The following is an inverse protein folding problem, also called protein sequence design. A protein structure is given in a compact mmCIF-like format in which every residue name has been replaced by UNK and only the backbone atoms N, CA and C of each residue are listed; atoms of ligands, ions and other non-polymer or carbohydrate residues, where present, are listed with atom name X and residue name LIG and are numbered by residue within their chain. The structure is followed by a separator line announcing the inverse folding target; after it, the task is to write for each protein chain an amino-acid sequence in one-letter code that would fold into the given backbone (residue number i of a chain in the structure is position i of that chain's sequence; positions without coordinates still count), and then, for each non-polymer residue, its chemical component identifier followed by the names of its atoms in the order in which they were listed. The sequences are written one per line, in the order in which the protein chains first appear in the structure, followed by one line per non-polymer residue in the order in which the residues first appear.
data_IF_610813382442
#
_entry.id   IF_610813382442
#
_cell.length_a   1.000
_cell.length_b   1.000
_cell.length_c   1.000
_cell.angle_alpha   90.00
_cell.angle_beta   90.00
_cell.angle_gamma   90.00
#
_symmetry.space_group_name_H-M   'P 1'
#
loop_
_entity.id
_entity.type
_entity.pdbx_description
1 polymer ?
#
# COMPACT_ATOMS: atom_id res chain seq x y z
N UNK A 1 0.78 5.99 -9.40
CA UNK A 1 2.27 6.08 -8.47
C UNK A 1 3.27 7.04 -9.21
N UNK A 2 3.64 6.82 -10.33
CA UNK A 2 4.94 7.59 -10.86
C UNK A 2 5.07 8.98 -11.09
N UNK A 3 4.03 9.69 -11.02
CA UNK A 3 3.53 11.10 -11.28
C UNK A 3 3.90 11.55 -10.04
N UNK A 4 3.14 11.13 -8.62
CA UNK A 4 3.62 11.21 -7.48
C UNK A 4 4.52 10.91 -6.96
N UNK A 5 5.24 9.87 -7.11
CA UNK A 5 6.84 10.13 -7.33
C UNK A 5 8.24 10.85 -7.87
N UNK A 6 7.36 11.24 -8.95
CA UNK A 6 8.38 12.36 -9.69
C UNK A 6 8.21 13.86 -8.87
N UNK A 7 6.74 14.12 -8.35
CA UNK A 7 6.06 15.28 -7.78
C UNK A 7 6.69 15.43 -6.40
N UNK A 8 7.28 14.49 -5.83
CA UNK A 8 7.81 14.55 -4.46
C UNK A 8 9.03 14.86 -4.33
N UNK A 9 10.01 14.17 -5.69
CA UNK A 9 11.33 14.46 -5.87
C UNK A 9 11.83 15.42 -6.44
N UNK A 10 10.69 16.30 -7.55
CA UNK A 10 10.95 17.72 -7.81
C UNK A 10 10.26 18.48 -7.12
N UNK A 11 9.35 18.88 -5.71
CA UNK A 11 9.09 19.38 -5.19
C UNK A 11 8.80 19.21 -3.78
N UNK A 12 7.94 18.42 -3.16
CA UNK A 12 7.74 18.37 -2.10
C UNK A 12 9.31 18.26 -1.13
N UNK A 13 10.30 17.21 -1.75
CA UNK A 13 11.21 16.25 -0.86
C UNK A 13 12.56 17.62 -0.42
N UNK A 14 12.46 18.53 -1.44
CA UNK A 14 13.42 19.68 -1.51
C UNK A 14 13.46 20.77 -0.02
N UNK A 15 12.23 21.07 -0.52
CA UNK A 15 10.95 21.58 1.07
C UNK A 15 11.31 21.31 2.12
N UNK A 16 11.36 20.18 2.29
CA UNK A 16 11.86 19.39 3.49
C UNK A 16 13.44 19.28 4.13
N UNK A 17 14.34 18.49 3.02
CA UNK A 17 15.40 18.76 3.09
C UNK A 17 15.99 20.09 3.02
N UNK A 18 15.68 21.33 2.67
CA UNK A 18 16.47 22.35 3.33
C UNK A 18 17.23 22.76 2.51
N UNK A 19 18.04 22.17 1.58
CA UNK A 19 19.90 22.30 1.37
C UNK A 19 20.40 21.14 1.87
N UNK A 20 20.21 20.33 2.44
CA UNK A 20 21.11 19.33 3.05
C UNK A 20 21.56 18.05 1.94
N UNK A 21 22.49 18.37 1.30
CA UNK A 21 23.11 17.58 1.10
C UNK A 21 23.06 15.88 1.22
N UNK A 22 23.64 16.23 2.08
CA UNK A 22 24.11 15.02 3.01
C UNK A 22 22.87 14.08 3.77
N UNK A 23 21.74 14.27 3.08
CA UNK A 23 20.53 13.57 3.55
C UNK A 23 20.08 12.08 2.64
N UNK A 24 21.02 10.87 2.33
CA UNK A 24 20.36 9.71 1.53
C UNK A 24 19.09 9.35 1.77
N UNK A 25 17.97 9.49 2.54
CA UNK A 25 16.75 8.64 2.36
C UNK A 25 15.94 9.57 1.65
N UNK A 26 15.55 8.57 0.72
CA UNK A 26 14.47 8.66 -0.21
C UNK A 26 12.92 9.81 0.45
N UNK A 27 12.70 8.81 1.81
CA UNK A 27 11.33 9.58 2.11
C UNK A 27 12.08 10.42 3.23
N UNK A 28 11.65 11.39 3.60
CA UNK A 28 11.64 12.33 4.77
C UNK A 28 10.46 12.49 5.87
N UNK A 29 10.90 13.06 6.98
CA UNK A 29 9.69 14.04 7.60
C UNK A 29 10.33 15.30 6.99
N UNK A 30 9.05 16.15 7.92
CA UNK A 30 8.98 17.61 7.88
C UNK A 30 10.01 18.51 8.15
N UNK A 31 11.08 17.46 9.00
CA UNK A 31 12.28 18.30 9.58
C UNK A 31 13.54 17.95 8.57
N UNK A 32 13.76 16.99 7.93
CA UNK A 32 14.05 17.01 6.90
C UNK A 32 15.09 15.73 7.16
N UNK A 33 14.98 14.62 7.77
CA UNK A 33 15.47 13.49 8.35
C UNK A 33 14.62 12.19 7.88
N UNK A 34 15.37 11.13 7.72
CA UNK A 34 14.51 9.78 7.78
C UNK A 34 13.32 9.49 8.28
N UNK A 35 12.06 8.96 7.49
CA UNK A 35 11.27 8.85 8.39
C UNK A 35 11.04 7.82 8.94
N UNK A 36 10.54 7.79 10.29
CA UNK A 36 10.32 6.61 11.38
C UNK A 36 9.10 6.32 10.72
N UNK A 37 8.97 4.40 11.63
CA UNK A 37 7.68 3.55 11.28
C UNK A 37 6.80 4.33 12.47
N UNK A 38 6.77 4.94 13.09
CA UNK A 38 6.22 5.67 14.14
C UNK A 38 5.31 7.02 13.19
N UNK A 39 6.00 7.73 12.28
CA UNK A 39 5.50 8.83 11.93
C UNK A 39 4.77 8.36 10.30
N UNK A 40 5.12 7.03 9.96
CA UNK A 40 4.53 6.45 9.14
C UNK A 40 3.18 6.25 9.80
N UNK A 41 2.83 5.51 10.41
CA UNK A 41 1.64 5.22 10.86
C UNK A 41 1.06 6.41 11.58
N UNK A 42 1.68 7.89 12.20
CA UNK A 42 0.65 8.50 12.18
C UNK A 42 0.47 9.20 10.86
N UNK A 43 0.95 9.07 9.89
CA UNK A 43 0.70 10.34 8.78
C UNK A 43 -0.68 9.01 7.95
N UNK A 44 -0.71 7.62 8.01
CA UNK A 44 -1.60 7.13 7.49
C UNK A 44 -2.90 7.28 8.65
N UNK A 45 -2.55 7.52 9.81
CA UNK A 45 -4.10 7.23 10.78
C UNK A 45 -4.44 8.85 10.21
N UNK A 46 -4.27 10.03 10.22
CA UNK A 46 -4.34 11.17 9.61
C UNK A 46 -4.91 11.30 8.62
N UNK A 47 -4.58 10.52 7.10
CA UNK A 47 -5.00 10.58 6.05
C UNK A 47 -6.22 9.69 6.53
N UNK A 48 -6.32 8.01 6.81
CA UNK A 48 -7.58 7.58 7.14
C UNK A 48 -8.88 8.55 8.01
N UNK A 49 -8.14 9.01 8.52
CA UNK A 49 -9.43 10.17 9.54
C UNK A 49 -9.93 10.97 8.60
N UNK A 50 -8.95 11.46 7.57
CA UNK A 50 -9.45 12.45 6.79
C UNK A 50 -10.13 11.59 5.61
N UNK A 51 -10.16 10.50 5.28
CA UNK A 51 -10.96 9.67 4.39
C UNK A 51 -12.33 9.40 4.75
N UNK A 52 -12.23 9.88 6.15
CA UNK A 52 -13.90 8.94 6.58
C UNK A 52 -13.21 7.26 6.55
N UNK A 53 -12.28 6.95 7.21
CA UNK A 53 -12.58 5.27 7.46
C UNK A 53 -13.04 5.04 9.01
N UNK A 54 -13.81 3.90 8.94
CA UNK A 54 -14.00 3.98 10.51
C UNK A 54 -13.41 2.73 11.16
N UNK A 55 -12.38 2.63 9.97
CA UNK A 55 -11.05 1.42 10.67
C UNK A 55 -10.04 2.29 10.31
N UNK A 56 -8.86 1.46 11.88
CA UNK A 56 -7.63 2.12 11.02
C UNK A 56 -6.84 2.17 9.97
N UNK A 57 -6.25 3.22 9.43
CA UNK A 57 -5.09 2.68 8.31
C UNK A 57 -3.91 2.42 8.94
N UNK A 58 -3.45 0.98 8.39
CA UNK A 58 -2.30 0.78 8.73
C UNK A 58 -1.36 0.45 7.86
N UNK A 59 0.04 0.54 8.02
CA UNK A 59 0.73 0.13 6.53
C UNK A 59 0.18 -1.53 6.43
N UNK A 60 -0.34 -2.45 7.25
CA UNK A 60 -0.71 -3.51 7.08
C UNK A 60 -1.83 -3.67 6.02
N UNK A 61 -3.07 -3.46 6.59
CA UNK A 61 -4.11 -2.99 6.06
C UNK A 61 -3.83 -2.22 4.54
N UNK A 62 -3.01 -1.33 4.07
CA UNK A 62 -2.35 -1.34 2.69
C UNK A 62 -1.98 -1.86 1.83
N UNK A 63 -1.05 -2.69 2.91
CA UNK A 63 -0.35 -4.07 2.10
C UNK A 63 -1.29 -5.38 1.79
N UNK A 64 -2.06 -5.43 2.79
CA UNK A 64 -3.45 -6.38 2.31
C UNK A 64 -4.30 -6.20 1.40
N UNK A 65 -4.49 -4.76 1.24
CA UNK A 65 -5.78 -4.00 0.37
C UNK A 65 -4.83 -4.05 -1.33
N UNK A 66 -3.67 -3.63 -1.54
CA UNK A 66 -2.96 -3.99 -2.55
C UNK A 66 -2.40 -5.18 -3.33
N UNK A 67 -2.41 -6.55 -2.43
CA UNK A 67 -1.82 -7.73 -2.61
C UNK A 67 -3.36 -8.20 -3.12
N UNK A 68 -4.33 -8.51 -2.67
CA UNK A 68 -5.75 -8.64 -2.96
C UNK A 68 -6.25 -8.25 -4.08
N UNK A 69 -5.83 -6.60 -4.30
CA UNK A 69 -6.09 -6.42 -5.36
C UNK A 69 -5.60 -6.89 -6.96
N UNK A 70 -4.28 -7.06 -6.07
CA UNK A 70 -3.34 -7.12 -7.61
C UNK A 70 -3.75 -8.71 -7.60
N UNK A 71 -4.34 -9.78 -6.80
CA UNK A 71 -4.51 -11.55 -7.24
C UNK A 71 -6.12 -10.99 -8.01
N UNK A 72 -6.62 -10.00 -7.47
CA UNK A 72 -7.90 -10.24 -7.95
C UNK A 72 -8.02 -9.63 -9.69
N UNK A 73 -7.11 -9.08 -9.52
CA UNK A 73 -6.64 -8.43 -11.58
C UNK A 73 -5.91 -9.46 -12.25
N UNK A 74 -5.72 -10.76 -11.54
CA UNK A 74 -5.09 -12.01 -11.98
C UNK A 74 -3.61 -11.95 -12.49
N UNK A 75 -3.03 -10.80 -11.14
CA UNK A 75 -1.37 -11.11 -11.15
C UNK A 75 -1.29 -12.51 -10.10
N UNK A 76 -0.13 -13.13 -11.00
CA UNK A 76 0.34 -14.71 -10.24
C UNK A 76 0.94 -14.36 -9.19
N UNK A 77 0.78 -15.37 -8.10
CA UNK A 77 0.93 -15.59 -6.64
C UNK A 77 2.69 -15.08 -6.83
N UNK A 78 3.66 -15.81 -7.80
CA UNK A 78 5.07 -15.28 -7.67
C UNK A 78 5.53 -13.90 -8.23
N UNK A 79 4.52 -13.39 -8.96
CA UNK A 79 5.14 -11.94 -8.87
C UNK A 79 4.64 -11.50 -7.77
N UNK A 80 3.11 -11.37 -7.28
CA UNK A 80 2.97 -10.79 -5.92
C UNK A 80 3.83 -11.50 -5.16
N UNK A 81 4.74 -12.21 -4.72
CA UNK A 81 5.85 -13.14 -3.92
C UNK A 81 6.69 -11.69 -4.09
N UNK A 82 7.57 -11.84 -4.73
CA UNK A 82 8.79 -11.14 -5.83
C UNK A 82 8.62 -9.85 -5.20
N UNK A 83 7.46 -9.04 -5.57
CA UNK A 83 6.68 -7.92 -5.33
C UNK A 83 6.75 -6.86 -3.57
N UNK A 84 6.13 -7.85 -2.91
CA UNK A 84 5.86 -8.23 -1.04
C UNK A 84 7.75 -8.56 -0.76
N UNK A 85 8.34 -8.68 -0.86
CA UNK A 85 9.71 -9.43 -0.67
C UNK A 85 9.29 -11.36 0.16
N UNK A 86 10.03 -11.59 -0.10
CA UNK A 86 10.05 -13.02 0.57
C UNK A 86 9.68 -12.83 2.22
N UNK A 87 8.94 -12.13 2.94
CA UNK A 87 9.06 -12.06 4.13
C UNK A 87 8.02 -12.85 5.00
N UNK A 88 6.86 -13.46 4.33
CA UNK A 88 6.11 -14.40 4.60
C UNK A 88 4.94 -14.88 3.68
N UNK A 89 5.34 -16.08 3.42
CA UNK A 89 4.47 -17.30 2.57
C UNK A 89 2.95 -17.36 2.97
N UNK A 90 3.17 -17.75 4.65
CA UNK A 90 2.26 -17.37 5.43
C UNK A 90 0.93 -16.48 4.96
N UNK A 91 1.53 -15.30 4.70
CA UNK A 91 0.16 -13.60 4.38
C UNK A 91 0.08 -13.62 3.44
N UNK A 92 0.74 -14.14 2.28
CA UNK A 92 0.52 -14.61 0.64
C UNK A 92 -0.85 -15.46 0.76
N UNK A 93 -0.51 -17.03 1.09
CA UNK A 93 -2.08 -17.75 1.41
C UNK A 93 -3.29 -17.35 1.94
N UNK A 94 -3.49 -16.55 2.82
CA UNK A 94 -4.21 -16.13 3.09
C UNK A 94 -5.23 -15.13 1.89
N UNK A 95 -4.39 -14.42 1.47
CA UNK A 95 -4.74 -13.62 0.40
C UNK A 95 -5.63 -14.33 -0.91
N UNK A 96 -4.98 -15.27 -1.11
CA UNK A 96 -5.51 -16.53 -2.30
C UNK A 96 -7.10 -17.02 -1.80
N UNK A 97 -7.18 -16.97 -0.50
CA UNK A 97 -8.51 -17.54 0.40
C UNK A 97 -9.80 -16.33 -0.24
N UNK A 98 -9.32 -14.93 0.10
CA UNK A 98 -10.08 -14.16 -0.55
C UNK A 98 -10.48 -13.94 -1.89
N UNK A 99 -9.58 -14.39 -2.76
CA UNK A 99 -10.01 -14.46 -4.38
C UNK A 99 -10.99 -15.38 -4.67
N UNK A 100 -11.04 -16.27 -4.13
CA UNK A 100 -12.30 -17.45 -4.56
C UNK A 100 -13.52 -17.08 -4.10
N UNK A 101 -14.25 -15.84 -3.02
CA UNK A 101 -15.03 -15.61 -3.05
C UNK A 101 -15.64 -14.69 -4.06
N UNK A 102 -14.64 -13.94 -4.86
CA UNK A 102 -15.43 -13.05 -5.87
C UNK A 102 -15.53 -13.98 -7.50
N UNK A 103 -15.04 -15.20 -7.64
CA UNK A 103 -15.33 -16.35 -8.43
C UNK A 103 -16.67 -16.18 -8.28
N UNK A 104 -17.48 -16.62 -6.69
CA UNK A 104 -18.55 -16.98 -6.66
C UNK A 104 -20.16 -15.58 -6.87
N UNK A 105 -19.24 -15.27 -6.20
CA UNK A 105 -19.55 -13.25 -6.22
C UNK A 105 -20.25 -12.81 -8.12
N UNK A 106 -19.04 -12.91 -8.85
CA UNK A 106 -19.33 -12.74 -10.05
C UNK A 106 -20.07 -13.89 -10.78
N UNK A 107 -20.54 -15.01 -10.27
CA UNK A 107 -20.94 -16.17 -10.89
C UNK A 107 -22.99 -16.04 -10.32
N UNK A 108 -22.62 -15.69 -9.11
CA UNK A 108 -23.87 -15.19 -9.01
C UNK A 108 -24.67 -14.08 -9.05
N UNK A 109 -23.70 -12.81 -9.42
CA UNK A 109 -24.28 -11.72 -10.02
C UNK A 109 -24.30 -12.29 -11.82
N UNK A 110 -24.16 -12.65 -12.49
CA UNK A 110 -23.97 -13.15 -13.81
C UNK A 110 -25.24 -14.13 -14.04
N UNK A 111 -25.21 -15.19 -13.15
CA UNK A 111 -26.73 -16.56 -13.47
C UNK A 111 -27.84 -15.88 -12.52
N UNK A 112 -28.79 -15.27 -13.34
CA UNK A 112 -29.89 -15.01 -12.68
C UNK A 112 -30.85 -16.29 -12.42
N UNK A 113 -30.38 -17.16 -11.68
CA UNK A 113 -31.19 -18.60 -11.64
C UNK A 113 -30.59 -19.60 -10.56
N UNK A 114 -29.30 -19.35 -9.76
CA UNK A 114 -28.63 -20.08 -8.80
C UNK A 114 -29.29 -19.70 -7.73
#
# INVERSE_FOLDING_TARGET
ARNAMEKYLQISREQFVRGRQDEPHLFVNCRGSKITRQGLWKILKEYGEAAGFDINLTPQAIRNSFAIHMLQNGADLKSLQELMGHEDISATQNYLAFTKNRIKDVYDKSHPRA
#
